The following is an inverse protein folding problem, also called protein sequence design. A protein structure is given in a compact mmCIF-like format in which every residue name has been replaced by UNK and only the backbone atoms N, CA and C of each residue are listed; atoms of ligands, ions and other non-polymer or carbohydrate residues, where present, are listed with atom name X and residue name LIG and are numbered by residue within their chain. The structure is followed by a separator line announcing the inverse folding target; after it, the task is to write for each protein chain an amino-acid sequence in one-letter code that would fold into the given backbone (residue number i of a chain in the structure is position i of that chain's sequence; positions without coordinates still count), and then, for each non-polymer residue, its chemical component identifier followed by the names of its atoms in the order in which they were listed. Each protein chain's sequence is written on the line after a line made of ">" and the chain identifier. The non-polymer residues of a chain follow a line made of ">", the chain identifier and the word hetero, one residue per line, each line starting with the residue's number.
data_IF_764294376735
#
_entry.id   IF_764294376735
#
_cell.length_a   1.000
_cell.length_b   1.000
_cell.length_c   1.000
_cell.angle_alpha   90.00
_cell.angle_beta   90.00
_cell.angle_gamma   90.00
#
_symmetry.space_group_name_H-M   'P 1'
#
loop_
_entity.id
_entity.type
_entity.pdbx_description
1 polymer ?
#
# COMPACT_ATOMS: atom_id res chain seq x y z
N UNK A 1 -10.87 -10.44 -0.24
CA UNK A 1 -10.44 -9.80 1.23
C UNK A 1 -10.14 -8.48 1.11
N UNK A 2 -8.83 -8.29 0.67
CA UNK A 2 -8.47 -6.94 0.58
C UNK A 2 -9.08 -5.96 -0.69
N UNK A 3 -10.03 -6.50 -1.41
CA UNK A 3 -10.35 -6.11 -2.29
C UNK A 3 -11.44 -4.87 -2.44
N UNK A 4 -12.16 -5.38 -1.25
CA UNK A 4 -13.74 -4.44 -0.96
C UNK A 4 -13.12 -3.26 0.38
N UNK A 5 -12.03 -2.98 0.54
CA UNK A 5 -12.24 -1.94 1.95
C UNK A 5 -12.87 -0.70 1.75
N UNK A 6 -13.17 -0.11 0.84
CA UNK A 6 -13.46 1.19 0.46
C UNK A 6 -15.31 0.49 0.41
N UNK A 7 -15.74 -0.41 0.23
CA UNK A 7 -16.83 -1.30 0.29
C UNK A 7 -17.37 -1.16 1.16
N UNK A 8 -16.69 -1.77 2.07
CA UNK A 8 -17.01 -2.18 3.76
C UNK A 8 -17.14 -0.59 4.77
N UNK A 9 -16.13 0.26 3.78
CA UNK A 9 -15.91 1.75 4.58
C UNK A 9 -17.39 2.66 4.27
N UNK A 10 -18.09 2.33 2.90
CA UNK A 10 -19.37 3.06 2.35
C UNK A 10 -20.33 2.24 3.20
N UNK A 11 -20.26 1.17 3.26
CA UNK A 11 -21.11 0.28 4.31
C UNK A 11 -21.35 0.37 5.53
N UNK A 12 -20.53 0.54 6.34
CA UNK A 12 -19.94 1.16 7.67
C UNK A 12 -20.89 2.76 8.02
N UNK A 13 -20.02 3.66 7.30
CA UNK A 13 -20.50 5.54 7.01
C UNK A 13 -21.59 5.45 6.54
N UNK A 14 -22.83 4.31 5.81
CA UNK A 14 -23.83 4.60 5.67
C UNK A 14 -24.79 3.89 7.06
N UNK A 15 -24.56 2.76 7.42
CA UNK A 15 -24.77 2.18 8.43
C UNK A 15 -24.42 1.92 9.82
N UNK A 16 -24.45 2.31 10.77
CA UNK A 16 -23.29 2.18 11.98
C UNK A 16 -23.49 0.83 12.42
N UNK A 17 -23.23 -0.25 12.42
CA UNK A 17 -23.69 -1.49 13.48
C UNK A 17 -22.35 -2.40 13.45
N UNK A 18 -22.42 -2.50 14.71
CA UNK A 18 -21.04 -3.79 15.21
C UNK A 18 -20.74 -4.49 14.21
N UNK A 19 -21.30 -4.98 13.09
CA UNK A 19 -21.13 -6.46 11.60
C UNK A 19 -20.55 -4.92 10.84
N UNK A 20 -20.97 -4.30 10.84
CA UNK A 20 -20.25 -2.98 9.55
C UNK A 20 -18.76 -2.41 9.90
N UNK A 21 -18.90 -2.28 11.32
CA UNK A 21 -17.62 -1.36 12.17
C UNK A 21 -16.71 -2.67 11.98
N UNK A 22 -16.74 -3.82 12.51
CA UNK A 22 -15.85 -4.61 12.11
C UNK A 22 -15.38 -5.40 10.34
N UNK A 23 -16.35 -5.35 9.90
CA UNK A 23 -16.19 -5.55 8.51
C UNK A 23 -15.29 -4.91 8.13
N UNK A 24 -15.46 -2.81 8.49
CA UNK A 24 -14.57 -2.34 7.59
C UNK A 24 -13.45 -2.03 8.38
N UNK A 25 -13.15 -2.20 9.70
CA UNK A 25 -11.70 -2.10 10.01
C UNK A 25 -10.59 -3.41 9.78
N UNK A 26 -11.18 -5.07 9.15
CA UNK A 26 -10.63 -5.98 9.12
C UNK A 26 -10.55 -6.10 7.67
N UNK A 27 -11.60 -5.24 7.03
CA UNK A 27 -10.95 -4.88 5.26
C UNK A 27 -10.11 -3.61 5.18
N UNK A 28 -9.61 -2.87 6.23
CA UNK A 28 -8.52 -1.88 6.36
C UNK A 28 -7.04 -2.67 6.35
N UNK A 29 -7.08 -3.10 7.38
CA UNK A 29 -6.31 -3.63 7.95
C UNK A 29 -5.62 -4.99 6.96
N UNK A 30 -6.43 -5.55 6.18
CA UNK A 30 -6.33 -6.29 5.23
C UNK A 30 -5.99 -5.77 3.80
N UNK A 31 -6.15 -4.66 3.45
CA UNK A 31 -5.50 -3.93 2.61
C UNK A 31 -4.59 -3.35 3.36
N UNK A 32 -4.08 -2.95 3.60
CA UNK A 32 -2.45 -2.33 4.34
C UNK A 32 -1.39 -3.35 4.97
N UNK A 33 -2.19 -4.39 5.21
CA UNK A 33 -1.16 -6.02 5.31
C UNK A 33 -0.49 -6.00 3.87
N UNK A 34 -1.62 -6.23 2.80
CA UNK A 34 -1.30 -6.93 1.64
C UNK A 34 -0.84 -5.49 0.37
N UNK A 35 -0.28 -4.20 1.05
CA UNK A 35 0.18 -3.17 0.32
C UNK A 35 1.33 -3.38 1.23
N UNK A 36 1.71 -3.62 2.69
CA UNK A 36 3.24 -3.42 3.23
C UNK A 36 3.64 -4.61 2.25
N UNK A 37 3.23 -5.58 2.44
CA UNK A 37 3.63 -7.13 1.78
C UNK A 37 4.06 -6.79 0.44
N UNK A 38 3.32 -6.14 -0.85
CA UNK A 38 3.46 -5.89 -2.27
C UNK A 38 4.65 -4.99 -2.11
N UNK A 39 4.97 -4.08 -1.10
CA UNK A 39 5.95 -2.83 -0.97
C UNK A 39 7.76 -3.77 -0.70
N UNK A 40 7.26 -4.84 0.42
CA UNK A 40 8.40 -5.52 1.00
C UNK A 40 9.12 -6.39 -0.60
N UNK A 41 8.31 -7.03 -0.82
CA UNK A 41 8.60 -8.05 -2.25
C UNK A 41 8.94 -6.79 -3.25
N UNK A 42 8.30 -6.16 -3.53
CA UNK A 42 8.83 -5.12 -4.86
C UNK A 42 10.23 -4.57 -4.59
N UNK A 43 10.66 -4.02 -3.17
CA UNK A 43 11.57 -3.28 -3.25
C UNK A 43 12.95 -4.36 -3.06
N UNK A 44 12.45 -5.31 -2.55
CA UNK A 44 13.74 -6.48 -2.38
C UNK A 44 13.95 -7.01 -3.61
N UNK A 45 13.45 -6.82 -4.51
CA UNK A 45 13.09 -7.47 -5.97
C UNK A 45 13.73 -9.11 -5.79
N UNK A 46 12.88 -9.66 -4.96
CA UNK A 46 13.13 -11.19 -4.58
C UNK A 46 12.79 -12.22 -5.92
N UNK A 47 13.68 -12.68 -6.67
CA UNK A 47 13.41 -13.63 -8.14
C UNK A 47 12.96 -15.30 -7.70
N UNK A 48 13.72 -15.11 -5.61
CA UNK A 48 13.56 -16.66 -5.51
C UNK A 48 12.47 -17.48 -5.53
N UNK A 49 11.64 -18.23 -5.14
CA UNK A 49 10.17 -18.61 -4.62
C UNK A 49 10.26 -18.61 -3.25
N UNK A 50 11.29 -19.04 -3.23
CA UNK A 50 11.29 -20.13 -1.51
C UNK A 50 11.70 -18.08 -0.69
N UNK A 51 12.52 -17.73 -1.00
CA UNK A 51 12.92 -16.06 -0.33
C UNK A 51 11.19 -15.26 -0.77
N UNK A 52 10.78 -15.01 -1.55
CA UNK A 52 9.55 -15.10 -1.50
C UNK A 52 8.40 -15.33 -0.33
N UNK A 53 8.50 -16.75 -0.44
CA UNK A 53 7.33 -17.39 0.80
C UNK A 53 7.89 -16.89 2.52
N UNK A 54 8.92 -17.22 2.49
CA UNK A 54 9.81 -16.75 3.80
C UNK A 54 9.44 -15.31 3.88
N UNK A 55 8.83 -14.59 3.22
CA UNK A 55 9.10 -13.13 3.35
C UNK A 55 7.53 -12.67 3.45
N UNK A 56 6.81 -13.22 2.76
CA UNK A 56 5.10 -13.49 2.67
C UNK A 56 4.91 -13.51 3.82
N UNK A 57 4.95 -15.08 4.24
CA UNK A 57 4.62 -15.48 5.64
C UNK A 57 4.24 -14.97 6.96
N UNK A 58 5.33 -14.30 7.38
CA UNK A 58 5.33 -13.66 8.35
C UNK A 58 3.86 -12.30 8.53
N UNK A 59 4.05 -11.60 7.22
CA UNK A 59 3.02 -10.41 7.10
C UNK A 59 1.61 -11.23 6.98
N UNK A 60 1.54 -12.10 6.62
CA UNK A 60 -0.04 -12.67 5.69
C UNK A 60 -0.36 -13.38 7.55
N UNK A 61 0.39 -14.11 8.17
CA UNK A 61 -0.12 -14.62 9.14
C UNK A 61 -0.02 -13.51 10.47
N UNK A 62 0.54 -12.13 10.63
CA UNK A 62 0.18 -11.20 11.56
C UNK A 62 -1.09 -10.68 10.98
N UNK A 63 -1.57 -10.54 9.75
CA UNK A 63 -2.23 -9.08 9.45
C UNK A 63 -3.83 -10.38 9.57
N UNK A 64 -3.82 -11.88 9.66
CA UNK A 64 -4.81 -12.95 9.50
C UNK A 64 -5.13 -13.15 10.66
N UNK A 65 -3.77 -13.19 11.84
CA UNK A 65 -4.05 -13.01 13.16
C UNK A 65 -4.37 -12.18 14.06
N UNK A 66 -4.71 -10.36 13.68
CA UNK A 66 -4.77 -9.51 14.03
C UNK A 66 -6.40 -9.38 13.22
N UNK A 67 -6.90 -9.90 12.39
CA UNK A 67 -8.12 -9.94 11.69
C UNK A 67 -8.68 -10.84 12.49
N UNK A 68 -8.88 -12.31 12.84
CA UNK A 68 -9.12 -12.71 14.03
C UNK A 68 -9.13 -12.31 15.29
N UNK A 69 -8.25 -11.77 15.89
CA UNK A 69 -8.49 -10.81 17.40
C UNK A 69 -9.80 -9.94 17.14
N UNK A 70 -9.56 -8.85 16.26
CA UNK A 70 -10.65 -8.35 16.17
C UNK A 70 -12.29 -8.79 16.09
N UNK A 71 -12.73 -9.99 15.51
CA UNK A 71 -13.53 -10.85 14.75
C UNK A 71 -13.75 -11.56 16.00
N UNK A 72 -13.21 -11.95 17.03
CA UNK A 72 -13.45 -12.82 18.00
C UNK A 72 -13.52 -12.97 18.98
N UNK A 73 -12.29 -12.58 19.06
CA UNK A 73 -11.27 -12.14 20.86
C UNK A 73 -12.00 -10.60 21.28
N UNK A 74 -11.45 -9.58 20.81
CA UNK A 74 -11.44 -8.69 21.26
C UNK A 74 -11.54 -7.23 20.15
N UNK A 75 -12.73 -6.74 20.34
CA UNK A 75 -12.52 -5.70 18.93
C UNK A 75 -12.01 -4.49 19.93
N UNK A 76 -10.45 -3.69 19.55
CA UNK A 76 -10.58 -2.42 20.39
C UNK A 76 -10.12 -1.72 19.02
N UNK A 77 -10.60 -0.71 19.22
CA UNK A 77 -10.54 0.30 18.14
C UNK A 77 -9.54 0.98 17.72
N UNK A 78 -9.20 1.59 19.13
CA UNK A 78 -7.64 2.43 19.26
C UNK A 78 -6.30 1.13 19.09
N UNK A 79 -6.51 0.04 19.08
CA UNK A 79 -5.42 -0.97 18.80
C UNK A 79 -5.04 -1.13 17.52
N UNK A 80 -6.54 -1.70 16.99
CA UNK A 80 -6.77 -1.33 15.32
C UNK A 80 -5.74 -0.14 14.68
N UNK A 81 -5.98 0.81 15.04
CA UNK A 81 -6.02 2.45 14.33
C UNK A 81 -4.22 2.42 14.77
N UNK A 82 -3.79 1.95 16.08
CA UNK A 82 -2.27 1.71 16.43
C UNK A 82 -1.46 0.99 15.31
N UNK A 83 -2.33 -0.67 15.24
CA UNK A 83 -1.68 -1.64 14.03
C UNK A 83 -1.70 -0.69 12.79
N UNK A 84 -3.14 -0.33 12.23
CA UNK A 84 -3.09 0.11 10.87
C UNK A 84 -1.59 1.38 10.72
N UNK A 85 -1.56 2.63 12.00
CA UNK A 85 -1.02 3.03 11.37
C UNK A 85 0.43 3.01 11.78
N UNK A 86 1.06 1.86 12.10
CA UNK A 86 2.43 1.51 12.51
C UNK A 86 2.55 0.88 10.95
N UNK A 87 2.02 0.05 10.45
CA UNK A 87 1.71 -0.58 8.91
C UNK A 87 2.01 0.56 7.77
N UNK A 88 0.98 1.51 8.13
CA UNK A 88 1.70 2.48 7.10
C UNK A 88 2.29 3.19 7.15
N UNK A 89 2.83 3.47 7.98
CA UNK A 89 4.53 4.63 8.21
C UNK A 89 5.54 3.80 7.97
N UNK A 90 5.24 2.30 8.24
CA UNK A 90 6.43 1.59 7.89
C UNK A 90 6.34 1.44 6.24
N UNK A 91 5.45 1.55 5.59
CA UNK A 91 4.71 1.56 4.42
C UNK A 91 5.32 2.19 3.19
N UNK A 92 5.15 3.40 4.04
CA UNK A 92 5.22 5.15 3.61
C UNK A 92 6.67 5.44 3.64
N UNK A 93 7.54 4.62 4.63
CA UNK A 93 9.17 4.76 4.62
C UNK A 93 9.86 4.47 3.79
N UNK A 94 9.19 3.29 3.58
CA UNK A 94 9.58 2.00 2.47
C UNK A 94 9.94 2.43 0.73
N UNK A 95 8.69 3.02 1.03
CA UNK A 95 8.52 3.70 -0.42
C UNK A 95 9.27 4.90 -1.13
N UNK A 96 8.79 5.94 0.27
CA UNK A 96 10.05 7.00 0.17
C UNK A 96 11.87 6.67 -0.01
N UNK A 97 12.50 5.79 0.83
CA UNK A 97 13.62 5.05 0.72
C UNK A 97 13.82 4.58 -0.75
N UNK A 98 13.14 3.71 -1.26
CA UNK A 98 12.94 2.92 -2.68
C UNK A 98 13.09 4.22 -3.36
N UNK A 99 12.02 4.89 -3.58
CA UNK A 99 11.84 6.28 -4.57
C UNK A 99 12.83 6.98 -4.96
N UNK A 100 13.42 7.63 -3.33
CA UNK A 100 15.11 8.25 -3.35
C UNK A 100 16.27 7.78 -4.21
N UNK A 101 16.49 6.61 -3.74
CA UNK A 101 17.42 5.57 -4.02
C UNK A 101 17.39 5.07 -5.50
N UNK A 102 16.24 5.11 -6.13
CA UNK A 102 16.19 4.47 -7.27
C UNK A 102 16.32 5.53 -8.27
N UNK A 103 16.68 5.01 -9.51
CA UNK A 103 17.00 5.63 -10.70
C UNK A 103 15.35 5.90 -11.65
N UNK A 104 14.80 5.18 -11.04
CA UNK A 104 13.41 4.87 -11.99
C UNK A 104 12.45 6.08 -12.44
N UNK A 105 12.36 5.81 -13.73
CA UNK A 105 12.01 7.26 -14.37
C UNK A 105 10.76 8.10 -13.63
N UNK A 106 9.81 6.98 -12.91
CA UNK A 106 8.23 7.77 -12.34
C UNK A 106 8.51 7.38 -11.02
N UNK A 107 9.64 7.39 -10.45
CA UNK A 107 9.77 7.36 -8.69
C UNK A 107 9.26 8.45 -8.44
N UNK A 108 9.04 9.68 -9.01
CA UNK A 108 8.63 10.94 -8.80
C UNK A 108 7.07 10.51 -8.05
N UNK A 109 6.29 9.89 -8.93
CA UNK A 109 4.55 9.21 -8.58
C UNK A 109 4.64 8.51 -7.39
N UNK A 110 5.56 8.13 -6.61
CA UNK A 110 5.49 7.70 -5.57
C UNK A 110 5.93 8.30 -4.88
N UNK A 111 6.95 9.31 -4.60
CA UNK A 111 7.31 10.99 -3.87
C UNK A 111 5.85 11.28 -3.72
N UNK A 112 5.07 11.64 -4.45
CA UNK A 112 3.66 12.20 -4.70
C UNK A 112 3.08 11.73 -4.04
N UNK A 113 2.80 10.43 -4.24
CA UNK A 113 1.89 9.66 -3.46
C UNK A 113 1.93 9.53 -2.05
N UNK A 114 3.58 8.92 -1.23
CA UNK A 114 3.66 8.98 -0.19
C UNK A 114 3.52 10.09 0.60
N UNK A 115 4.43 11.58 -0.02
CA UNK A 115 4.34 12.56 0.59
C UNK A 115 2.24 13.17 0.95
N UNK A 116 1.55 12.75 -0.23
CA UNK A 116 0.27 13.29 -0.53
C UNK A 116 0.04 12.29 1.31
N UNK A 117 -0.08 10.76 1.26
CA UNK A 117 -0.31 10.20 2.05
C UNK A 117 -0.26 10.54 3.11
N UNK A 118 1.23 10.80 3.66
CA UNK A 118 1.66 11.36 4.64
C UNK A 118 0.69 12.80 5.52
N UNK A 119 0.64 13.84 4.25
CA UNK A 119 -0.23 14.98 4.55
C UNK A 119 -1.69 14.33 4.99
N UNK A 120 -2.25 13.88 4.26
CA UNK A 120 -3.56 13.04 5.00
C UNK A 120 -3.61 12.21 6.39
N UNK A 121 -2.68 11.66 6.50
CA UNK A 121 -2.62 10.81 7.97
C UNK A 121 -2.28 12.50 9.06
N UNK A 122 -1.72 13.13 8.84
CA UNK A 122 -1.34 14.58 9.54
C UNK A 122 -3.07 15.36 9.47
N UNK A 123 -3.51 15.06 8.54
CA UNK A 123 -4.97 15.72 8.72
C UNK A 123 -5.82 15.09 9.86
N UNK A 124 -5.80 14.03 9.99
CA UNK A 124 -6.62 12.78 10.48
C UNK A 124 -6.17 12.77 11.74
N UNK A 125 -4.89 13.44 12.20
CA UNK A 125 -4.34 13.59 13.22
C UNK A 125 -4.55 14.48 14.15
N UNK A 126 -4.75 15.83 13.38
CA UNK A 126 -5.56 17.21 13.82
C UNK A 126 -6.80 17.07 13.95
N UNK A 127 -7.29 15.88 13.32
CA UNK A 127 -9.33 16.01 13.77
C UNK A 127 -9.79 17.51 14.22
N UNK A 128 -9.81 17.93 13.01
CA UNK A 128 -10.75 19.41 13.06
C UNK A 128 -12.30 18.95 12.89
N UNK A 129 -13.13 19.54 13.49
CA UNK A 129 -14.54 19.54 13.78
C UNK A 129 -15.12 19.86 12.33
N UNK A 130 -16.21 19.15 12.24
CA UNK A 130 -16.60 19.07 10.27
C UNK A 130 -16.81 20.76 9.98
N UNK A 131 -16.60 21.34 9.10
CA UNK A 131 -17.20 22.35 8.16
C UNK A 131 -17.44 22.20 7.96
N UNK A 132 -19.09 22.99 7.95
CA UNK A 132 -20.66 23.06 7.58
C UNK A 132 -21.50 21.99 7.85
N UNK A 133 -21.00 20.53 9.01
CA UNK A 133 -21.15 19.91 9.07
C UNK A 133 -21.50 19.14 8.04
N UNK A 134 -20.38 18.72 6.94
CA UNK A 134 -20.24 17.65 6.07
C UNK A 134 -19.02 17.28 5.62
N UNK A 135 -17.65 18.04 6.11
CA UNK A 135 -16.27 17.96 5.70
C UNK A 135 -15.62 17.77 6.99
N UNK A 136 -15.19 17.09 7.57
CA UNK A 136 -13.78 16.26 8.65
C UNK A 136 -13.12 16.48 7.77
N UNK A 137 -11.81 16.01 9.08
CA UNK A 137 -10.55 15.02 8.86
C UNK A 137 -10.68 14.08 7.72
N UNK A 138 -11.35 12.97 8.39
CA UNK A 138 -11.54 11.46 7.99
C UNK A 138 -12.17 11.59 6.72
N UNK A 139 -13.27 12.19 6.05
CA UNK A 139 -13.76 12.77 5.07
C UNK A 139 -12.93 13.43 4.31
N UNK A 140 -12.26 14.01 4.06
CA UNK A 140 -11.12 14.92 3.50
C UNK A 140 -10.27 13.67 3.30
N UNK A 141 -9.69 13.31 4.43
CA UNK A 141 -8.59 11.60 4.33
C UNK A 141 -9.24 10.97 3.02
N UNK A 142 -10.49 10.27 2.84
CA UNK A 142 -10.89 9.47 2.13
C UNK A 142 -11.09 10.18 0.51
N UNK A 143 -11.69 11.56 0.75
CA UNK A 143 -11.54 11.97 -0.52
C UNK A 143 -9.78 12.44 -1.65
N UNK A 144 -8.64 12.00 -0.18
CA UNK A 144 -7.20 12.45 -0.72
C UNK A 144 -7.09 11.36 -1.50
N UNK A 145 -7.35 10.02 -1.24
CA UNK A 145 -7.48 8.81 -1.22
C UNK A 145 -7.30 8.31 -2.96
N UNK A 146 -8.05 9.19 -3.01
CA UNK A 146 -8.84 8.25 -4.56
C UNK A 146 -8.22 8.78 -5.68
N UNK A 147 -7.69 10.05 -5.61
CA UNK A 147 -6.22 11.20 -6.98
C UNK A 147 -5.28 9.86 -6.42
N UNK A 148 -4.88 9.85 -5.20
CA UNK A 148 -3.39 9.33 -5.07
C UNK A 148 -3.21 7.81 -5.75
N UNK A 149 -4.67 7.51 -5.49
CA UNK A 149 -4.94 5.59 -6.01
C UNK A 149 -4.68 5.70 -7.58
N UNK A 150 -5.08 6.63 -8.54
CA UNK A 150 -5.17 7.15 -9.48
C UNK A 150 -3.45 6.89 -9.90
N UNK A 151 -2.87 8.07 -9.44
CA UNK A 151 -1.12 8.08 -9.18
C UNK A 151 -0.60 6.96 -9.18
N UNK A 152 -0.56 6.29 -8.25
CA UNK A 152 -0.39 4.75 -7.49
C UNK A 152 -0.55 3.82 -8.81
N UNK A 153 -1.88 3.85 -9.67
CA UNK A 153 -1.65 2.72 -10.36
C UNK A 153 -1.06 3.36 -11.67
N UNK A 154 -1.11 4.33 -11.96
CA UNK A 154 0.03 5.15 -12.95
C UNK A 154 1.43 4.49 -12.78
N UNK A 155 1.77 4.69 -11.38
CA UNK A 155 3.27 3.87 -11.44
C UNK A 155 3.34 2.67 -11.47
N UNK A 156 2.12 2.32 -10.91
CA UNK A 156 2.36 0.30 -11.01
C UNK A 156 2.64 0.09 -12.52
N UNK A 157 1.95 0.80 -13.63
CA UNK A 157 1.84 0.56 -14.69
C UNK A 157 2.92 1.03 -15.40
N UNK A 158 3.48 2.12 -15.09
CA UNK A 158 4.84 1.82 -15.68
C UNK A 158 6.66 1.29 -15.56
N UNK A 159 6.17 0.99 -13.65
CA UNK A 159 6.80 -0.28 -13.31
C UNK A 159 6.99 -1.21 -13.72
N UNK A 160 5.71 -2.17 -14.41
CA UNK A 160 5.73 -3.18 -15.12
C UNK A 160 6.14 -3.32 -16.24
N UNK A 161 6.18 -1.83 -17.28
CA UNK A 161 6.92 -1.80 -18.40
C UNK A 161 8.60 -1.53 -17.98
N UNK A 162 8.72 -0.94 -16.90
CA UNK A 162 10.16 -0.52 -16.91
C UNK A 162 10.47 -2.44 -16.69
N UNK A 163 10.34 -2.75 -15.39
CA UNK A 163 10.87 -3.82 -15.07
C UNK A 163 11.04 -5.05 -16.25
N UNK A 164 10.40 -5.07 -17.28
CA UNK A 164 9.64 -5.86 -18.72
C UNK A 164 10.93 -5.77 -19.37
N UNK A 165 11.30 -4.29 -19.84
CA UNK A 165 12.39 -4.02 -20.22
C UNK A 165 13.62 -4.14 -20.06
N UNK A 166 14.08 -4.07 -18.64
CA UNK A 166 15.28 -4.44 -17.93
C UNK A 166 15.11 -5.92 -18.41
N UNK A 167 14.31 -7.03 -18.38
CA UNK A 167 14.93 -8.22 -18.13
C UNK A 167 14.86 -8.62 -19.59
N UNK A 168 14.32 -7.99 -20.75
CA UNK A 168 13.83 -8.77 -22.05
C UNK A 168 15.98 -8.07 -22.46
N UNK A 169 16.35 -6.73 -21.55
CA UNK A 169 17.81 -6.31 -22.33
C UNK A 169 18.82 -7.18 -21.94
N UNK A 170 18.41 -7.35 -20.46
CA UNK A 170 19.08 -8.79 -20.18
C UNK A 170 19.44 -10.29 -20.40
N UNK A 171 18.43 -10.48 -21.07
CA UNK A 171 18.14 -11.90 -21.89
C UNK A 171 18.65 -12.06 -23.10
N UNK A 172 19.00 -10.42 -23.90
CA UNK A 172 19.88 -10.34 -25.07
C UNK A 172 20.85 -10.61 -24.99
N UNK A 173 21.67 -11.50 -25.91
CA UNK A 173 23.43 -12.12 -25.63
C UNK A 173 23.91 -10.29 -26.16
N UNK A 174 24.86 -10.16 -25.69
CA UNK A 174 25.62 -9.33 -25.98
C UNK A 174 25.87 -9.11 -27.81
N UNK A 175 25.25 -8.32 -28.36
CA UNK A 175 25.51 -8.14 -29.87
C UNK A 175 27.27 -7.46 -30.35
N UNK A 176 28.11 -8.86 -29.69
CA UNK A 176 29.27 -8.68 -29.45
C UNK A 176 29.91 -8.92 -31.23
N UNK A 177 30.40 -8.25 -31.96
CA UNK A 177 31.97 -8.28 -32.92
C UNK A 177 31.67 -9.15 -34.09
N UNK A 178 30.63 -9.18 -34.33
CA UNK A 178 30.90 -10.18 -35.77
C UNK A 178 31.01 -8.57 -36.93
N UNK A 179 31.96 -8.40 -37.44
CA UNK A 179 32.84 -8.35 -38.64
C UNK A 179 34.18 -7.67 -38.40
N UNK A 180 35.01 -8.54 -37.99
CA UNK A 180 36.81 -8.65 -38.39
C UNK A 180 36.82 -10.08 -38.47
N UNK A 181 37.17 -10.72 -39.69
CA UNK A 181 37.62 -11.66 -40.10
C UNK A 181 38.08 -11.54 -41.88
N UNK A 182 39.00 -11.05 -41.80
CA UNK A 182 39.93 -10.74 -42.75
C UNK A 182 39.52 -10.63 -44.48
#
# INVERSE_FOLDING_TARGET
>A
LPSNSWLWSAIFHARDVSVTEVGDYSSAIALIGMSLLVCIIRISSLREEATRVMVSAPVIAFTTTHIFFLNFYDFDYDWNITVCTVMGVAQLLLWTIWAISTRHPSAWKVLLVAGGTALSLLLELYDFPPILGLFDAHSLWHAATVPFTLVWWSFLCDDAKYRTQVLLAMKRPSRGESKKVQ
#
